data_IF_683807885929
#
_entry.id   IF_683807885929
#
_cell.length_a   1.000
_cell.length_b   1.000
_cell.length_c   1.000
_cell.angle_alpha   90.00
_cell.angle_beta   90.00
_cell.angle_gamma   90.00
#
_symmetry.space_group_name_H-M   'P 1'
#
loop_
_entity.id
_entity.type
_entity.pdbx_description
1 polymer ?
#
# COMPACT_ATOMS: atom_id res chain seq x y z
N UNK A 1 -10.78 -2.73 10.37
CA UNK A 1 -10.15 -2.10 9.39
C UNK A 1 -8.83 -2.60 9.43
N UNK A 2 -7.49 -2.99 8.39
CA UNK A 2 -6.39 -3.06 8.61
C UNK A 2 -5.48 -2.54 8.95
N UNK A 3 -4.20 -2.27 8.85
CA UNK A 3 -3.39 -1.80 9.91
C UNK A 3 -3.03 -0.59 9.27
N UNK A 4 -3.04 -0.68 7.82
CA UNK A 4 -2.62 0.70 6.89
C UNK A 4 -4.53 1.35 7.24
N UNK A 5 -5.16 0.85 6.84
CA UNK A 5 -6.53 1.81 6.85
C UNK A 5 -6.91 2.44 8.30
N UNK A 6 -6.26 2.01 9.41
CA UNK A 6 -6.26 2.60 10.71
C UNK A 6 -5.23 3.87 10.64
N UNK A 7 -4.48 3.36 10.46
CA UNK A 7 -3.29 4.52 10.19
C UNK A 7 -3.87 5.62 9.28
N UNK A 8 -4.06 5.43 8.35
CA UNK A 8 -4.45 6.59 7.65
C UNK A 8 -5.65 7.53 8.46
N UNK A 9 -7.04 6.53 8.66
CA UNK A 9 -7.90 6.81 9.32
C UNK A 9 -7.72 7.60 11.03
N UNK A 10 -6.78 7.24 11.75
CA UNK A 10 -6.39 8.12 12.41
C UNK A 10 -4.98 9.44 12.35
N UNK A 11 -4.71 9.25 10.89
CA UNK A 11 -4.13 10.53 10.96
C UNK A 11 -5.12 11.87 10.27
N UNK A 12 -6.27 11.24 9.78
CA UNK A 12 -7.06 11.73 8.94
C UNK A 12 -8.51 12.32 10.44
N UNK A 13 -8.52 11.76 11.54
CA UNK A 13 -9.14 11.63 12.80
C UNK A 13 -10.82 11.29 12.05
N UNK A 14 -10.66 10.45 11.45
CA UNK A 14 -12.20 9.79 11.05
C UNK A 14 -12.08 8.71 11.26
N UNK A 15 -13.69 8.02 11.55
CA UNK A 15 -13.87 6.73 12.33
C UNK A 15 -13.15 5.45 11.46
N UNK A 16 -13.17 5.81 9.99
CA UNK A 16 -12.80 4.78 8.93
C UNK A 16 -12.67 4.96 7.79
N UNK A 17 -12.13 4.33 6.98
CA UNK A 17 -11.59 4.55 5.79
C UNK A 17 -11.61 3.27 4.49
N UNK A 18 -12.13 3.17 3.50
CA UNK A 18 -11.65 2.30 3.00
C UNK A 18 -10.70 2.81 1.44
N UNK A 19 -10.55 1.57 0.95
CA UNK A 19 -9.39 1.87 -0.43
C UNK A 19 -10.20 3.02 -1.32
N UNK A 20 -10.99 3.25 -1.84
CA UNK A 20 -11.99 4.27 -2.64
C UNK A 20 -12.10 5.66 -2.34
N UNK A 21 -11.69 6.01 -0.59
CA UNK A 21 -12.07 6.91 0.32
C UNK A 21 -10.97 8.37 -0.75
N UNK A 22 -11.73 9.47 -1.30
CA UNK A 22 -10.83 10.59 -1.33
C UNK A 22 -10.56 11.19 -0.35
N UNK A 23 -9.13 10.99 -0.20
CA UNK A 23 -8.38 11.36 1.22
C UNK A 23 -8.89 13.11 1.37
N UNK A 24 -8.51 13.86 0.71
CA UNK A 24 -8.29 15.33 0.45
C UNK A 24 -10.07 15.62 0.96
N UNK A 25 -10.84 15.15 0.66
CA UNK A 25 -12.15 15.37 0.68
C UNK A 25 -12.93 14.50 2.21
N UNK A 26 -11.86 14.13 2.33
CA UNK A 26 -12.30 14.04 4.65
C UNK A 26 -12.96 14.95 5.45
N UNK A 27 -13.81 14.70 6.04
CA UNK A 27 -13.97 16.09 7.18
C UNK A 27 -13.11 16.46 7.72
N UNK A 28 -12.98 17.95 7.48
CA UNK A 28 -11.63 19.21 8.45
C UNK A 28 -10.34 18.37 7.36
N UNK A 29 -10.43 18.22 6.58
CA UNK A 29 -9.21 17.66 5.74
C UNK A 29 -8.80 19.46 6.19
N UNK A 30 -7.05 19.06 6.41
CA UNK A 30 -6.33 20.18 6.15
C UNK A 30 -4.85 20.45 6.16
N UNK A 31 -3.76 20.88 5.69
CA UNK A 31 -2.72 20.40 4.99
C UNK A 31 -1.63 20.06 6.41
N UNK A 32 -2.60 19.80 7.36
CA UNK A 32 -1.42 19.41 8.33
C UNK A 32 -1.59 18.37 8.64
N UNK A 33 -2.62 17.65 7.94
CA UNK A 33 -3.38 16.29 7.83
C UNK A 33 -2.56 15.61 6.67
N UNK A 34 -2.08 16.55 5.67
CA UNK A 34 -1.16 16.43 4.54
C UNK A 34 -0.18 15.71 4.94
N UNK A 35 0.58 16.47 5.74
CA UNK A 35 1.60 16.63 6.57
C UNK A 35 1.67 15.08 6.78
N UNK A 36 1.17 15.00 8.27
CA UNK A 36 0.47 13.60 8.85
C UNK A 36 0.61 12.55 7.97
N UNK A 37 0.10 12.43 6.83
CA UNK A 37 0.12 11.51 5.76
C UNK A 37 1.33 11.36 5.46
N UNK A 38 2.08 12.35 5.29
CA UNK A 38 3.70 12.54 4.58
C UNK A 38 4.65 11.49 5.69
N UNK A 39 4.59 11.92 6.85
CA UNK A 39 4.82 11.57 7.80
C UNK A 39 5.00 10.21 7.65
N UNK A 40 3.92 9.69 8.43
CA UNK A 40 3.06 8.07 8.08
C UNK A 40 3.78 7.55 7.51
N UNK A 41 3.40 7.38 5.99
CA UNK A 41 4.19 7.13 5.23
C UNK A 41 5.36 6.94 5.04
N UNK A 42 6.41 7.60 5.77
CA UNK A 42 7.65 7.96 5.52
C UNK A 42 8.42 6.93 6.61
N UNK A 43 7.88 7.27 7.86
CA UNK A 43 8.34 6.58 9.33
C UNK A 43 7.43 5.39 9.52
N UNK A 44 5.94 5.12 9.14
CA UNK A 44 5.80 3.99 9.46
C UNK A 44 5.63 2.76 8.66
N UNK A 45 5.81 3.34 7.22
CA UNK A 45 5.27 2.35 6.23
C UNK A 45 6.85 2.14 5.00
N UNK A 46 7.95 2.58 5.60
CA UNK A 46 8.91 2.86 4.80
C UNK A 46 9.26 3.69 3.50
N UNK A 47 7.96 4.77 3.15
CA UNK A 47 7.30 4.96 1.71
C UNK A 47 7.82 6.58 1.81
N UNK A 48 9.43 6.91 1.76
CA UNK A 48 9.10 8.44 1.83
C UNK A 48 8.38 9.03 0.08
N UNK A 49 7.87 10.02 0.15
CA UNK A 49 7.12 10.88 -1.08
C UNK A 49 6.90 11.79 -1.07
N UNK A 50 7.93 12.21 -1.83
CA UNK A 50 8.27 13.75 -2.12
C UNK A 50 6.85 14.47 -2.31
N UNK A 51 6.54 15.96 -2.58
CA UNK A 51 5.57 16.52 -2.42
C UNK A 51 4.51 16.70 -3.78
N UNK A 52 5.39 16.72 -4.99
CA UNK A 52 5.15 16.44 -6.06
C UNK A 52 4.47 14.91 -6.41
N UNK A 53 4.60 13.99 -5.54
CA UNK A 53 3.84 12.61 -6.03
C UNK A 53 2.98 12.71 -5.19
N UNK A 54 3.07 13.37 -3.97
CA UNK A 54 2.01 13.38 -2.60
C UNK A 54 0.30 14.24 -3.68
N UNK A 55 0.46 15.27 -4.46
CA UNK A 55 0.31 16.03 -5.35
C UNK A 55 -0.79 15.20 -6.51
N UNK A 56 -0.71 14.15 -6.56
CA UNK A 56 -0.83 13.13 -7.67
C UNK A 56 -2.10 12.07 -7.22
N UNK A 57 -1.87 11.82 -5.67
CA UNK A 57 -2.09 11.06 -4.88
C UNK A 57 -3.41 11.15 -4.88
N UNK A 58 -4.26 10.78 -4.86
CA UNK A 58 -6.30 10.88 -4.80
C UNK A 58 -6.76 10.02 -3.91
N UNK A 59 -7.32 8.83 -3.80
CA UNK A 59 -7.48 8.12 -2.92
C UNK A 59 -6.14 7.45 -1.88
N UNK A 60 -7.21 6.59 -1.35
CA UNK A 60 -6.25 6.04 0.20
C UNK A 60 -5.93 4.92 -0.34
N UNK A 61 -6.00 4.30 -1.28
CA UNK A 61 -5.52 3.06 -2.86
C UNK A 61 -4.54 4.00 -2.91
N UNK A 62 -4.43 5.18 -3.34
CA UNK A 62 -2.95 5.80 -3.76
C UNK A 62 -1.61 5.00 -2.81
N UNK A 63 -2.36 5.90 -1.70
CA UNK A 63 -1.27 5.75 -0.54
C UNK A 63 -1.26 4.38 0.03
N UNK A 64 -1.92 3.17 -0.44
CA UNK A 64 -1.77 2.17 0.19
C UNK A 64 -0.40 1.45 -0.98
N UNK A 65 -0.91 1.82 -2.03
CA UNK A 65 0.14 1.79 -3.42
C UNK A 65 1.58 2.14 -3.52
N UNK A 66 1.86 3.37 -2.73
CA UNK A 66 3.22 3.53 -2.53
C UNK A 66 3.63 2.49 -0.89
N UNK A 67 2.88 2.69 -0.36
CA UNK A 67 3.63 1.67 0.98
C UNK A 67 3.76 0.64 0.52
N UNK A 68 2.66 0.03 -0.21
CA UNK A 68 2.98 -1.73 -0.83
C UNK A 68 4.11 -1.65 -1.58
N UNK A 69 4.66 -0.66 -2.91
CA UNK A 69 5.54 -0.99 -3.46
C UNK A 69 6.76 -0.88 -2.87
N UNK A 70 6.81 0.11 -1.31
CA UNK A 70 8.19 0.26 -0.81
C UNK A 70 8.20 -1.22 0.04
N UNK A 71 7.44 -1.77 0.38
CA UNK A 71 7.35 -2.83 1.45
C UNK A 71 7.97 -4.01 0.07
N UNK A 72 7.26 -4.35 -0.91
CA UNK A 72 7.34 -5.57 -2.09
C UNK A 72 9.35 -5.09 -3.03
N UNK A 73 9.44 -4.08 -3.26
CA UNK A 73 10.77 -3.74 -3.02
C UNK A 73 11.86 -4.34 -2.47
N UNK A 74 11.59 -3.79 -0.86
CA UNK A 74 12.58 -4.98 0.26
C UNK A 74 12.20 -6.23 -0.11
N UNK A 75 11.33 -7.13 -0.16
CA UNK A 75 11.06 -8.20 -0.47
C UNK A 75 11.88 -8.80 -1.39
N UNK A 76 12.06 -7.97 -2.73
CA UNK A 76 12.32 -8.46 -3.88
C UNK A 76 13.84 -7.93 -3.89
N UNK A 77 14.21 -7.17 -3.28
CA UNK A 77 15.02 -6.41 -3.09
C UNK A 77 15.80 -6.03 -4.81
N UNK A 78 14.49 -5.13 -5.28
CA UNK A 78 14.71 -4.21 -5.89
C UNK A 78 14.62 -2.77 -6.12
N UNK A 79 15.02 -1.32 -6.63
CA UNK A 79 14.59 -0.77 -7.24
C UNK A 79 12.70 -0.23 -6.90
N UNK A 80 12.63 0.94 -5.92
CA UNK A 80 10.94 1.26 -5.93
C UNK A 80 10.64 1.44 -7.39
N UNK A 81 11.38 2.29 -8.14
CA UNK A 81 11.09 2.86 -9.28
C UNK A 81 10.89 1.61 -10.38
N UNK A 82 11.40 0.64 -10.13
CA UNK A 82 11.18 -0.24 -10.95
C UNK A 82 9.76 -1.39 -10.77
N UNK A 83 9.12 -0.70 -9.75
CA UNK A 83 7.56 -1.28 -9.53
C UNK A 83 6.65 -0.65 -9.88
N UNK A 84 5.12 -0.71 -10.07
CA UNK A 84 3.98 0.13 -10.34
C UNK A 84 2.62 -0.74 -9.51
N UNK A 85 1.70 -0.46 -9.90
CA UNK A 85 0.62 -1.21 -9.49
C UNK A 85 -0.13 -1.87 -10.59
N UNK A 86 1.18 -2.37 -11.74
CA UNK A 86 0.63 -3.44 -12.67
C UNK A 86 1.89 -3.96 -12.87
N UNK A 87 3.11 -4.10 -11.92
CA UNK A 87 3.85 -5.27 -12.21
C UNK A 87 3.36 -6.16 -11.70
N UNK A 88 3.90 -7.53 -12.39
CA UNK A 88 3.17 -8.41 -11.97
C UNK A 88 4.35 -9.95 -11.73
N UNK A 89 3.95 -10.47 -11.44
CA UNK A 89 4.62 -12.00 -10.96
C UNK A 89 5.25 -12.36 -11.99
N UNK A 90 6.72 -12.54 -12.04
CA UNK A 90 7.08 -13.06 -13.53
C UNK A 90 7.42 -12.23 -14.38
N UNK A 91 7.01 -10.62 -14.15
CA UNK A 91 7.27 -9.92 -15.57
C UNK A 91 8.67 -8.82 -14.75
N UNK A 92 9.39 -9.23 -14.20
CA UNK A 92 10.69 -8.89 -13.87
C UNK A 92 11.33 -10.27 -13.08
N UNK A 93 12.46 -10.72 -13.23
CA UNK A 93 13.44 -12.19 -12.78
C UNK A 93 12.92 -11.96 -11.59
N UNK A 94 13.42 -10.85 -10.27
CA UNK A 94 13.18 -10.67 -9.35
C UNK A 94 11.94 -11.44 -8.41
N UNK A 95 10.99 -10.89 -9.41
CA UNK A 95 9.57 -11.51 -9.11
C UNK A 95 9.37 -13.09 -9.11
N UNK A 96 10.00 -14.03 -9.03
CA UNK A 96 9.35 -15.62 -9.36
C UNK A 96 8.30 -16.00 -8.33
N UNK A 97 8.13 -17.10 -8.43
CA UNK A 97 7.20 -18.29 -7.76
C UNK A 97 7.59 -18.18 -6.28
N UNK A 98 8.77 -18.21 -6.04
CA UNK A 98 9.53 -18.25 -4.70
C UNK A 98 9.15 -16.63 -3.65
N UNK A 99 9.09 -15.70 -4.46
CA UNK A 99 9.48 -14.52 -3.74
C UNK A 99 7.89 -13.91 -4.02
N UNK A 100 6.91 -14.56 -4.97
CA UNK A 100 5.96 -14.31 -5.16
C UNK A 100 5.25 -14.81 -3.63
N UNK A 101 5.17 -15.80 -3.37
CA UNK A 101 5.00 -16.73 -1.57
C UNK A 101 5.53 -15.67 -0.38
N UNK A 102 6.86 -15.81 -0.24
CA UNK A 102 7.25 -14.34 0.06
C UNK A 102 6.57 -13.38 0.68
N UNK A 103 6.50 -12.32 -0.82
CA UNK A 103 5.26 -11.34 -0.41
C UNK A 103 3.46 -11.53 0.26
N UNK A 104 3.33 -12.94 -0.44
CA UNK A 104 1.93 -13.08 0.40
C UNK A 104 2.32 -13.51 2.23
N UNK A 105 3.32 -14.06 2.15
CA UNK A 105 3.36 -13.87 4.13
C UNK A 105 3.82 -13.05 4.75
N UNK A 106 4.66 -12.64 4.47
CA UNK A 106 5.35 -11.34 4.69
C UNK A 106 3.97 -9.94 4.39
N UNK A 107 3.43 -10.44 3.91
CA UNK A 107 2.38 -8.75 3.23
C UNK A 107 1.09 -9.22 4.69
N UNK A 108 1.44 -10.24 5.08
CA UNK A 108 -0.08 -10.61 6.45
C UNK A 108 0.31 -9.84 7.59
N UNK A 109 1.15 -10.22 8.04
CA UNK A 109 1.76 -9.26 9.26
C UNK A 109 1.72 -7.57 9.20
N UNK A 110 2.49 -7.34 8.01
CA UNK A 110 2.81 -5.90 7.82
C UNK A 110 1.56 -5.42 7.78
N UNK A 111 0.39 -5.78 6.71
CA UNK A 111 -0.68 -4.98 6.78
C UNK A 111 -1.94 -5.35 7.64
N UNK A 112 -1.48 -5.92 8.46
CA UNK A 112 -2.72 -6.94 9.03
C UNK A 112 -3.72 -7.27 8.25
N UNK A 113 -3.65 -8.07 7.32
CA UNK A 113 -4.55 -8.67 6.11
C UNK A 113 -3.92 -9.90 5.97
N UNK A 114 -5.40 -10.81 5.21
CA UNK A 114 -5.42 -12.17 5.36
C UNK A 114 -5.38 -12.84 3.71
N UNK A 115 -4.55 -13.70 3.27
CA UNK A 115 -5.02 -14.24 1.79
C UNK A 115 -5.40 -15.25 2.30
N UNK A 116 -6.62 -15.75 1.93
CA UNK A 116 -7.33 -17.35 1.62
C UNK A 116 -6.20 -17.92 0.40
N UNK A 117 -5.98 -19.41 1.13
CA UNK A 117 -5.19 -20.18 -0.12
C UNK A 117 -5.80 -20.19 -1.25
N UNK A 118 -6.92 -19.83 -1.53
CA UNK A 118 -7.94 -20.04 -2.64
C UNK A 118 -7.76 -18.58 -3.51
N UNK A 119 -7.36 -17.55 -3.13
CA UNK A 119 -7.17 -16.23 -3.50
C UNK A 119 -5.54 -16.06 -4.11
N UNK A 120 -4.89 -16.82 -3.65
CA UNK A 120 -3.35 -16.94 -3.94
C UNK A 120 -3.46 -16.23 -5.56
N UNK A 121 -3.56 -17.92 -6.05
CA UNK A 121 -3.81 -17.49 -7.29
C UNK A 121 -3.82 -16.46 -8.06
N UNK A 122 -4.62 -15.91 -7.84
CA UNK A 122 -5.23 -14.45 -8.30
C UNK A 122 -4.60 -13.69 -8.46
N UNK A 123 -3.79 -13.76 -7.46
CA UNK A 123 -2.67 -12.36 -6.82
C UNK A 123 -1.63 -12.25 -8.26
N UNK A 124 -1.94 -11.85 -8.38
CA UNK A 124 -0.76 -11.30 -10.16
C UNK A 124 0.13 -10.04 -10.28
N UNK A 125 -0.83 -8.96 -9.10
CA UNK A 125 -0.01 -7.70 -9.96
C UNK A 125 0.24 -7.13 -8.38
N UNK A 126 0.71 -6.17 -8.14
CA UNK A 126 0.76 -5.37 -6.78
C UNK A 126 -1.05 -4.50 -6.39
N UNK A 127 -1.53 -4.56 -7.67
CA UNK A 127 -3.17 -3.71 -7.70
C UNK A 127 -3.95 -5.29 -6.60
N UNK A 128 -3.53 -6.30 -7.64
CA UNK A 128 -4.44 -7.30 -7.00
C UNK A 128 -4.20 -7.50 -5.45
N UNK A 129 -3.13 -7.17 -5.06
CA UNK A 129 -2.46 -7.08 -3.44
C UNK A 129 -3.46 -6.33 -3.30
N UNK A 130 -3.25 -5.50 -3.25
CA UNK A 130 -3.89 -4.40 -2.66
C UNK A 130 -5.93 -4.22 -2.58
N UNK A 131 -5.76 -4.89 -3.59
CA UNK A 131 -7.47 -4.87 -4.13
C UNK A 131 -8.13 -5.96 -3.27
N UNK A 132 -7.10 -7.27 -2.91
CA UNK A 132 -7.71 -8.19 -2.04
C UNK A 132 -7.42 -8.13 -0.43
N UNK A 133 -7.07 -6.72 -0.10
CA UNK A 133 -7.04 -6.74 1.57
C UNK A 133 -8.71 -6.86 1.77
N UNK A 134 -8.22 -7.72 2.71
CA UNK A 134 -10.11 -7.85 4.10
C UNK A 134 -10.32 -6.59 4.88
N UNK A 135 -10.96 -6.21 4.73
CA UNK A 135 -11.03 -4.96 5.88
C UNK A 135 -11.99 -5.41 6.75
#
# INVERSE_FOLDING_TARGET
>A
MNKFLKSVADVLEVGSVTLDTPFRETEGWCSLKAFGLLVMLENDWGAPTGIDRFMELKTVRDLCREAFIAFAAGVLKVPRESLSGETACGSIPEWDSVNHLRLVMEAEPKFGVSYPLETIPGLKTVDDFISAFLV
#
